data_IF_361954505814
#
_entry.id   IF_361954505814
#
_cell.length_a   1.000
_cell.length_b   1.000
_cell.length_c   1.000
_cell.angle_alpha   90.00
_cell.angle_beta   90.00
_cell.angle_gamma   90.00
#
_symmetry.space_group_name_H-M   'P 1'
#
loop_
_entity.id
_entity.type
_entity.pdbx_description
1 polymer ?
#
# COMPACT_ATOMS: atom_id res chain seq x y z
N UNK A 1 -5.62 -22.56 9.50
CA UNK A 1 -6.96 -21.86 8.29
C UNK A 1 -6.26 -20.43 7.91
N UNK A 2 -5.21 -20.80 7.56
CA UNK A 2 -4.89 -19.37 6.35
C UNK A 2 -4.56 -20.10 4.83
N UNK A 3 -5.01 -19.98 3.74
CA UNK A 3 -4.61 -20.57 2.29
C UNK A 3 -3.68 -21.26 2.35
N UNK A 4 -3.44 -22.62 2.48
CA UNK A 4 -2.42 -23.20 2.97
C UNK A 4 -0.75 -23.14 2.40
N UNK A 5 0.13 -21.97 2.40
CA UNK A 5 0.98 -22.39 1.92
C UNK A 5 1.56 -24.02 2.39
N UNK A 6 0.67 -24.94 1.83
CA UNK A 6 1.03 -26.50 2.33
C UNK A 6 2.64 -27.06 1.41
N UNK A 7 3.45 -26.34 1.36
CA UNK A 7 5.02 -26.91 1.08
C UNK A 7 5.04 -26.40 -0.24
N UNK A 8 4.07 -25.07 -0.81
CA UNK A 8 4.44 -24.88 -2.29
C UNK A 8 5.96 -24.91 -2.46
N UNK A 9 6.79 -25.65 -2.98
CA UNK A 9 8.14 -24.92 -3.52
C UNK A 9 8.32 -24.37 -4.29
N UNK A 10 8.34 -22.87 -3.89
CA UNK A 10 8.25 -21.71 -5.14
C UNK A 10 9.55 -21.53 -5.46
N UNK A 11 10.17 -21.63 -7.03
CA UNK A 11 11.13 -20.90 -7.37
C UNK A 11 11.17 -20.15 -8.09
N UNK A 12 12.33 -18.99 -8.39
CA UNK A 12 12.01 -18.01 -9.32
C UNK A 12 13.33 -18.31 -10.05
N UNK A 13 12.58 -17.18 -11.03
CA UNK A 13 14.46 -16.78 -12.14
C UNK A 13 13.82 -15.36 -12.59
N UNK A 14 14.67 -14.79 -12.54
CA UNK A 14 14.84 -13.17 -13.31
C UNK A 14 15.27 -13.02 -14.28
N UNK A 15 14.30 -12.56 -15.16
CA UNK A 15 14.76 -12.18 -16.51
C UNK A 15 15.12 -10.31 -16.55
N UNK A 16 16.04 -10.09 -16.11
CA UNK A 16 16.92 -8.78 -16.34
C UNK A 16 16.40 -7.94 -17.81
N UNK A 17 17.01 -8.76 -18.59
CA UNK A 17 17.04 -8.11 -20.08
C UNK A 17 15.48 -8.50 -20.79
N UNK A 18 14.71 -8.96 -20.41
CA UNK A 18 13.40 -9.10 -20.53
C UNK A 18 13.45 -10.07 -22.27
N UNK A 19 14.13 -11.06 -21.76
CA UNK A 19 14.15 -11.63 -23.39
C UNK A 19 14.01 -13.28 -23.57
N UNK A 20 13.63 -13.66 -22.24
CA UNK A 20 12.86 -15.07 -22.53
C UNK A 20 11.62 -15.16 -22.48
N UNK A 21 11.05 -16.30 -23.59
CA UNK A 21 9.87 -16.67 -23.95
C UNK A 21 9.47 -18.02 -22.76
N UNK A 22 8.74 -18.20 -23.15
CA UNK A 22 7.85 -19.75 -22.47
C UNK A 22 8.67 -21.17 -22.48
N UNK A 23 8.93 -21.40 -23.95
CA UNK A 23 9.56 -22.16 -24.25
C UNK A 23 10.50 -22.45 -23.97
N UNK A 24 11.90 -21.24 -23.73
CA UNK A 24 13.10 -21.22 -23.21
C UNK A 24 12.93 -21.10 -22.18
N UNK A 25 12.00 -20.47 -20.94
CA UNK A 25 11.65 -20.89 -19.70
C UNK A 25 11.90 -22.43 -19.38
N UNK A 26 11.23 -23.18 -20.28
CA UNK A 26 10.97 -24.54 -19.89
C UNK A 26 11.27 -25.28 -20.66
N UNK A 27 12.58 -25.08 -21.56
CA UNK A 27 14.14 -25.97 -21.73
C UNK A 27 15.23 -25.61 -20.94
N UNK A 28 16.12 -26.56 -20.84
CA UNK A 28 17.46 -26.32 -20.09
C UNK A 28 18.43 -25.40 -21.42
N UNK A 29 19.04 -24.41 -21.02
CA UNK A 29 19.18 -24.03 -19.88
C UNK A 29 18.86 -23.53 -18.70
N UNK A 30 17.49 -22.55 -19.15
CA UNK A 30 16.91 -22.00 -18.04
C UNK A 30 16.00 -22.64 -17.39
N UNK A 31 15.32 -23.51 -17.59
CA UNK A 31 14.77 -24.03 -16.37
C UNK A 31 15.62 -25.02 -15.54
N UNK A 32 16.69 -25.16 -15.54
CA UNK A 32 17.40 -24.99 -14.39
C UNK A 32 18.21 -24.46 -13.71
N UNK A 33 17.80 -23.38 -13.98
CA UNK A 33 18.55 -21.85 -13.39
C UNK A 33 17.10 -21.14 -12.10
N UNK A 34 15.91 -22.13 -12.51
CA UNK A 34 14.85 -21.74 -11.29
C UNK A 34 15.94 -21.57 -10.09
N UNK A 35 15.79 -20.98 -8.77
CA UNK A 35 16.53 -21.11 -7.47
C UNK A 35 14.78 -20.83 -6.62
N UNK A 36 15.22 -21.65 -5.20
CA UNK A 36 14.30 -21.36 -4.28
C UNK A 36 14.05 -19.92 -3.77
N UNK A 37 12.91 -19.13 -3.40
CA UNK A 37 13.00 -17.87 -3.03
C UNK A 37 14.26 -17.38 -2.34
N UNK A 38 14.47 -16.00 -2.43
CA UNK A 38 15.70 -15.64 -1.70
C UNK A 38 15.25 -15.70 0.01
N UNK A 39 15.81 -16.56 0.94
CA UNK A 39 15.55 -16.42 2.66
C UNK A 39 13.43 -16.72 2.53
N UNK A 40 12.92 -17.36 1.27
CA UNK A 40 11.46 -17.27 1.66
C UNK A 40 10.70 -16.25 1.13
N UNK A 41 11.31 -14.61 0.87
CA UNK A 41 11.02 -13.63 0.64
C UNK A 41 10.13 -13.53 -0.39
N UNK A 42 9.46 -12.95 -1.10
CA UNK A 42 8.67 -12.42 -2.19
C UNK A 42 8.90 -10.84 -3.09
N UNK A 43 9.63 -10.15 -2.54
CA UNK A 43 9.75 -9.21 -2.46
C UNK A 43 11.62 -8.75 -3.15
N UNK A 44 11.31 -8.30 -3.83
CA UNK A 44 12.75 -7.51 -4.69
C UNK A 44 12.65 -6.36 -5.08
N UNK A 45 11.86 -6.12 -4.83
CA UNK A 45 12.43 -4.21 -4.48
C UNK A 45 12.00 -3.30 -5.67
N UNK A 46 12.62 -2.18 -6.06
CA UNK A 46 12.06 -1.51 -6.91
C UNK A 46 12.97 -2.06 -8.28
N UNK A 47 12.10 -2.36 -9.22
CA UNK A 47 13.25 -3.53 -10.43
C UNK A 47 12.28 -2.82 -11.74
N UNK A 48 13.16 -3.14 -12.78
CA UNK A 48 12.39 -3.25 -14.20
C UNK A 48 12.43 -4.64 -14.76
N UNK A 49 13.20 -6.03 -14.16
CA UNK A 49 13.13 -6.52 -14.58
C UNK A 49 12.25 -7.48 -14.68
N UNK A 50 11.77 -8.43 -15.76
CA UNK A 50 10.83 -9.58 -15.73
C UNK A 50 11.25 -10.83 -14.54
N UNK A 51 10.01 -11.38 -14.01
CA UNK A 51 10.29 -12.76 -13.11
C UNK A 51 9.44 -13.76 -13.17
N UNK A 52 9.68 -14.91 -13.28
CA UNK A 52 9.17 -16.35 -13.47
C UNK A 52 9.36 -16.75 -12.07
N UNK A 53 7.90 -17.26 -11.76
CA UNK A 53 7.61 -17.92 -10.49
C UNK A 53 7.30 -19.85 -11.37
N UNK A 54 7.93 -20.45 -10.53
CA UNK A 54 7.55 -21.59 -10.91
C UNK A 54 6.83 -22.56 -9.29
N UNK A 55 5.88 -22.59 -9.30
CA UNK A 55 5.14 -23.65 -8.34
C UNK A 55 4.25 -25.04 -8.96
N UNK A 56 4.51 -26.20 -7.80
CA UNK A 56 3.56 -27.36 -8.23
C UNK A 56 2.63 -26.85 -7.33
N UNK A 57 1.20 -27.39 -7.66
CA UNK A 57 0.18 -27.27 -6.50
C UNK A 57 -0.50 -29.26 -7.03
N UNK A 58 -0.71 -29.18 -5.75
CA UNK A 58 -0.97 -30.82 -5.38
C UNK A 58 -2.50 -30.77 -4.51
N UNK A 59 -3.38 -32.08 -5.51
CA UNK A 59 -4.34 -32.56 -5.19
C UNK A 59 -4.14 -33.34 -4.21
N UNK A 60 -4.47 -34.05 -3.27
CA UNK A 60 -4.79 -34.90 -2.65
C UNK A 60 -6.30 -35.51 -2.52
N UNK A 61 -6.69 -34.93 -2.83
CA UNK A 61 -8.65 -35.30 -2.60
C UNK A 61 -9.03 -36.59 -3.55
N UNK A 62 -9.80 -36.99 -3.90
CA UNK A 62 -10.45 -37.87 -4.86
C UNK A 62 -11.23 -37.10 -5.75
N UNK A 63 -11.64 -36.21 -5.60
CA UNK A 63 -12.58 -34.93 -6.58
C UNK A 63 -11.59 -33.98 -7.15
N UNK A 64 -11.85 -33.64 -8.21
CA UNK A 64 -10.77 -32.47 -8.72
C UNK A 64 -11.32 -30.76 -7.63
N UNK A 65 -10.71 -30.61 -7.74
CA UNK A 65 -10.09 -29.40 -6.80
C UNK A 65 -10.00 -27.96 -7.21
N UNK A 66 -10.87 -26.64 -6.92
CA UNK A 66 -10.71 -25.53 -8.13
C UNK A 66 -9.82 -24.99 -6.89
N UNK A 67 -8.81 -24.05 -7.22
CA UNK A 67 -8.18 -23.45 -6.09
C UNK A 67 -8.10 -21.69 -6.72
N UNK A 68 -8.08 -20.86 -5.92
CA UNK A 68 -8.32 -19.35 -6.41
C UNK A 68 -6.87 -19.07 -6.31
N UNK A 69 -5.79 -19.38 -7.27
CA UNK A 69 -4.19 -18.65 -7.39
C UNK A 69 -4.83 -17.20 -7.56
N UNK A 70 -4.16 -16.10 -6.33
CA UNK A 70 -4.21 -15.11 -6.49
C UNK A 70 -2.92 -14.26 -6.39
N UNK A 71 -2.50 -13.30 -7.44
CA UNK A 71 -1.13 -12.72 -7.26
C UNK A 71 -1.91 -11.26 -6.09
N UNK A 72 -1.01 -11.24 -5.19
CA UNK A 72 -1.39 -10.26 -3.73
C UNK A 72 -1.17 -8.94 -4.26
N UNK A 73 -0.07 -8.54 -4.96
CA UNK A 73 0.57 -7.16 -5.51
C UNK A 73 -0.13 -7.46 -6.59
N UNK A 74 -1.29 -5.85 -6.59
CA UNK A 74 -2.02 -5.54 -7.87
C UNK A 74 -1.72 -4.77 -8.72
N UNK A 75 -0.20 -4.04 -8.66
CA UNK A 75 0.11 -3.10 -9.56
C UNK A 75 0.64 -3.75 -10.35
N UNK A 76 1.25 -4.78 -10.84
CA UNK A 76 2.05 -5.36 -11.79
C UNK A 76 1.02 -5.21 -13.23
N UNK A 77 2.08 -4.57 -13.94
CA UNK A 77 1.41 -4.50 -15.80
C UNK A 77 0.78 -5.40 -16.06
N UNK A 78 1.66 -6.74 -16.11
CA UNK A 78 1.26 -7.92 -16.46
C UNK A 78 1.50 -9.22 -15.63
N UNK A 79 0.58 -9.98 -15.54
CA UNK A 79 0.67 -11.09 -15.00
C UNK A 79 0.38 -12.36 -15.40
N UNK A 80 1.33 -12.93 -16.14
CA UNK A 80 0.73 -14.18 -16.75
C UNK A 80 0.70 -15.62 -16.44
N UNK A 81 0.02 -16.78 -16.33
CA UNK A 81 0.00 -17.68 -15.97
C UNK A 81 -0.38 -18.97 -16.96
N UNK A 82 0.68 -19.60 -17.25
CA UNK A 82 0.98 -20.76 -17.75
C UNK A 82 0.67 -22.46 -17.19
N UNK A 83 -0.10 -23.05 -18.39
CA UNK A 83 -0.40 -24.62 -17.56
C UNK A 83 0.42 -25.05 -18.66
N UNK A 84 0.90 -26.38 -18.54
CA UNK A 84 1.42 -27.61 -19.84
C UNK A 84 2.22 -26.55 -20.83
N UNK A 85 2.85 -24.98 -20.72
CA UNK A 85 3.70 -24.56 -21.61
C UNK A 85 2.37 -23.33 -22.46
N UNK A 86 0.71 -23.74 -22.38
CA UNK A 86 -0.32 -22.83 -22.98
C UNK A 86 -0.58 -21.75 -21.68
N UNK A 87 -0.04 -20.26 -22.39
CA UNK A 87 -0.67 -19.57 -21.59
C UNK A 87 -2.22 -19.45 -21.57
N UNK A 88 -2.68 -19.96 -20.34
CA UNK A 88 -3.57 -19.85 -19.91
C UNK A 88 -4.89 -18.72 -19.61
N UNK A 89 -4.22 -18.06 -18.64
CA UNK A 89 -4.95 -17.32 -18.01
C UNK A 89 -3.73 -15.38 -18.17
N UNK A 90 -4.65 -14.45 -18.30
CA UNK A 90 -3.72 -13.12 -18.77
C UNK A 90 -4.48 -12.47 -17.59
N UNK A 91 -3.60 -11.46 -16.50
CA UNK A 91 -3.85 -10.66 -15.59
C UNK A 91 -2.65 -9.21 -15.43
N UNK A 92 -2.78 -8.52 -14.17
CA UNK A 92 -2.34 -7.36 -14.55
C UNK A 92 -2.86 -5.74 -14.63
N UNK A 93 -2.43 -4.54 -14.09
CA UNK A 93 -3.16 -3.21 -14.27
C UNK A 93 -3.10 -2.24 -15.62
N UNK A 94 -2.63 -3.03 -16.22
CA UNK A 94 -2.41 -2.64 -17.82
C UNK A 94 -3.55 -3.08 -18.75
N UNK A 95 -4.39 -4.53 -18.53
CA UNK A 95 -5.45 -5.34 -19.24
C UNK A 95 -6.22 -4.62 -18.42
N UNK A 96 -7.64 -4.20 -19.83
CA UNK A 96 -8.86 -3.91 -19.57
C UNK A 96 -9.35 -4.59 -18.19
N UNK A 97 -10.49 -3.67 -17.33
CA UNK A 97 -10.85 -4.75 -16.21
C UNK A 97 -11.68 -5.95 -16.80
N UNK A 98 -12.26 -5.42 -17.62
CA UNK A 98 -13.16 -6.51 -18.33
C UNK A 98 -12.57 -7.85 -19.22
N UNK A 99 -11.31 -7.58 -19.16
CA UNK A 99 -10.73 -8.46 -19.68
C UNK A 99 -9.87 -9.70 -19.42
N UNK A 100 -10.22 -8.87 -17.42
CA UNK A 100 -9.09 -10.04 -16.29
C UNK A 100 -10.46 -11.26 -16.29
N UNK A 101 -9.70 -12.24 -15.73
CA UNK A 101 -10.52 -13.59 -15.22
C UNK A 101 -11.94 -13.58 -13.80
N UNK A 102 -11.23 -12.62 -13.22
CA UNK A 102 -11.91 -12.02 -12.30
C UNK A 102 -11.91 -10.45 -12.27
N UNK A 103 -13.30 -9.95 -12.02
CA UNK A 103 -13.18 -8.39 -11.42
C UNK A 103 -13.04 -8.08 -10.00
N UNK A 104 -11.81 -8.75 -9.96
CA UNK A 104 -11.40 -8.31 -8.19
C UNK A 104 -10.39 -7.79 -8.42
N UNK A 105 -10.03 -6.53 -7.40
CA UNK A 105 -9.23 -5.89 -6.99
C UNK A 105 -7.38 -6.35 -7.27
N UNK A 106 -7.27 -7.64 -7.12
CA UNK A 106 -6.08 -8.30 -6.87
C UNK A 106 -6.50 -9.28 -8.19
N UNK A 107 -5.43 -9.70 -8.45
CA UNK A 107 -5.12 -10.53 -10.40
C UNK A 107 -5.36 -12.03 -9.26
N UNK A 108 -6.68 -12.56 -10.10
CA UNK A 108 -7.26 -14.02 -9.44
C UNK A 108 -7.50 -14.91 -10.40
N UNK A 109 -6.95 -16.20 -10.14
CA UNK A 109 -6.95 -17.33 -11.18
C UNK A 109 -7.38 -18.66 -10.62
N UNK A 110 -8.51 -19.28 -11.54
CA UNK A 110 -9.08 -20.79 -11.60
C UNK A 110 -7.47 -21.79 -11.74
N UNK A 111 -7.71 -21.88 -10.76
CA UNK A 111 -6.44 -23.51 -11.33
C UNK A 111 -7.40 -24.41 -10.93
N UNK A 112 -7.84 -25.61 -12.18
CA UNK A 112 -8.40 -26.99 -11.65
C UNK A 112 -7.18 -28.08 -11.58
N UNK A 113 -7.30 -28.61 -10.12
CA UNK A 113 -6.36 -29.55 -10.32
C UNK A 113 -7.10 -31.09 -10.14
N UNK A 114 -6.67 -32.11 -11.14
CA UNK A 114 -7.20 -33.32 -10.87
C UNK A 114 -7.01 -34.03 -10.19
N UNK A 115 -8.16 -34.53 -9.39
CA UNK A 115 -7.79 -35.69 -8.23
C UNK A 115 -6.51 -36.47 -8.23
N UNK A 116 -5.86 -36.50 -7.25
CA UNK A 116 -4.87 -36.94 -6.91
C UNK A 116 -3.75 -36.69 -8.05
N UNK A 117 -4.09 -35.77 -8.37
CA UNK A 117 -3.07 -34.85 -9.39
C UNK A 117 -2.05 -33.84 -9.21
N UNK A 118 -0.90 -33.78 -9.69
CA UNK A 118 -0.23 -32.72 -9.49
C UNK A 118 -0.55 -31.67 -10.47
N UNK A 119 -0.12 -30.39 -10.22
CA UNK A 119 0.04 -29.50 -11.49
C UNK A 119 1.24 -28.44 -11.72
N UNK A 120 1.96 -28.41 -12.18
CA UNK A 120 3.21 -27.25 -12.27
C UNK A 120 2.48 -25.98 -13.19
N UNK A 121 2.62 -25.12 -12.78
CA UNK A 121 2.27 -23.42 -13.03
C UNK A 121 3.81 -23.01 -13.32
N UNK A 122 3.77 -22.01 -14.10
CA UNK A 122 4.63 -20.89 -14.62
C UNK A 122 3.82 -19.89 -14.62
N UNK A 123 4.56 -18.18 -13.59
CA UNK A 123 3.94 -17.37 -13.78
C UNK A 123 4.87 -16.41 -13.71
N UNK A 124 4.28 -15.17 -14.72
CA UNK A 124 5.20 -14.42 -15.59
C UNK A 124 5.06 -13.31 -14.84
N UNK A 125 5.68 -12.58 -14.01
CA UNK A 125 5.22 -11.17 -14.07
C UNK A 125 6.26 -9.99 -14.66
N UNK A 126 5.67 -8.65 -15.17
CA UNK A 126 6.43 -7.90 -16.09
C UNK A 126 6.33 -6.74 -15.90
N UNK A 127 7.05 -5.63 -15.58
CA UNK A 127 6.70 -4.47 -15.65
C UNK A 127 7.00 -3.58 -17.21
N UNK A 128 6.27 -2.40 -17.58
CA UNK A 128 6.81 -1.55 -18.58
C UNK A 128 7.73 -0.87 -18.25
N UNK A 129 7.67 0.16 -16.78
CA UNK A 129 8.58 0.71 -16.36
C UNK A 129 8.89 0.73 -14.79
N UNK A 130 9.79 0.53 -14.19
CA UNK A 130 10.75 0.10 -12.65
C UNK A 130 8.80 0.19 -12.14
N UNK A 131 8.60 -0.83 -11.04
CA UNK A 131 7.59 -0.80 -10.39
C UNK A 131 8.29 -1.84 -9.05
N UNK A 132 7.33 -2.40 -8.05
CA UNK A 132 7.45 -2.77 -7.14
C UNK A 132 7.84 -4.18 -7.01
N UNK A 133 8.80 -4.95 -7.66
CA UNK A 133 8.64 -6.85 -7.95
C UNK A 133 8.12 -7.25 -6.02
N UNK A 134 7.23 -6.94 -6.12
CA UNK A 134 6.53 -8.27 -5.52
C UNK A 134 5.79 -9.74 -5.82
N UNK A 135 6.47 -10.75 -5.74
CA UNK A 135 5.83 -11.55 -6.71
C UNK A 135 4.92 -13.04 -5.93
N UNK A 136 4.56 -12.20 -4.77
CA UNK A 136 3.89 -13.03 -3.17
C UNK A 136 2.04 -13.58 -3.97
N UNK A 137 2.14 -14.56 -3.93
CA UNK A 137 1.33 -15.87 -4.71
C UNK A 137 0.40 -15.95 -3.03
N UNK A 138 -0.78 -16.36 -3.27
CA UNK A 138 -2.21 -16.84 -2.20
C UNK A 138 -2.68 -18.06 -3.27
N UNK A 139 -2.57 -19.75 -2.81
CA UNK A 139 -3.51 -20.10 -3.16
C UNK A 139 -4.62 -20.56 -2.19
N UNK A 140 -5.79 -20.59 -2.40
CA UNK A 140 -7.30 -20.20 -1.65
C UNK A 140 -7.86 -21.25 -2.05
N UNK A 141 -8.68 -21.97 -1.18
CA UNK A 141 -9.96 -22.55 -1.73
C UNK A 141 -11.30 -21.57 -2.24
N UNK A 142 -12.23 -21.93 -2.74
CA UNK A 142 -13.56 -21.04 -2.97
C UNK A 142 -13.84 -20.21 -1.82
N UNK A 143 -14.47 -21.04 -0.41
CA UNK A 143 -14.81 -21.04 0.45
C UNK A 143 -13.77 -20.60 1.76
N UNK A 144 -12.19 -20.36 1.53
CA UNK A 144 -11.71 -19.83 2.31
C UNK A 144 -11.52 -18.36 1.84
N UNK A 145 -11.40 -17.90 0.55
CA UNK A 145 -11.21 -16.74 -0.49
C UNK A 145 -12.48 -15.86 -0.23
N UNK A 146 -13.34 -16.36 0.07
CA UNK A 146 -14.88 -15.86 0.08
C UNK A 146 -14.70 -15.12 1.79
N UNK A 147 -14.73 -16.09 2.14
CA UNK A 147 -14.65 -15.94 4.45
C UNK A 147 -13.69 -14.46 4.58
N UNK A 148 -12.20 -15.04 3.65
CA UNK A 148 -10.92 -14.04 3.93
C UNK A 148 -11.26 -12.46 3.39
N UNK A 149 -12.24 -12.21 2.00
CA UNK A 149 -12.45 -10.84 1.64
C UNK A 149 -13.85 -10.50 2.10
N UNK A 150 -14.54 -11.19 2.92
CA UNK A 150 -15.90 -10.55 3.45
C UNK A 150 -15.40 -10.01 4.70
N UNK A 151 -14.46 -10.39 5.51
CA UNK A 151 -13.63 -9.89 6.48
C UNK A 151 -12.84 -8.83 6.06
N UNK A 152 -12.22 -8.99 5.59
CA UNK A 152 -11.44 -7.90 4.96
C UNK A 152 -12.44 -6.86 4.05
N UNK A 153 -13.24 -6.80 3.61
CA UNK A 153 -14.47 -5.97 3.20
C UNK A 153 -14.77 -4.66 3.95
N UNK A 154 -15.25 -5.79 5.70
CA UNK A 154 -16.05 -5.20 6.69
C UNK A 154 -14.96 -3.78 7.09
N UNK A 155 -13.58 -4.15 7.55
CA UNK A 155 -12.77 -4.11 7.86
C UNK A 155 -12.11 -2.49 7.22
N UNK A 156 -11.51 -2.60 5.82
CA UNK A 156 -11.74 -1.72 5.04
C UNK A 156 -13.04 -0.54 5.27
N UNK A 157 -14.25 -1.01 5.14
CA UNK A 157 -15.50 -0.43 4.92
C UNK A 157 -15.42 0.44 6.51
N UNK A 158 -14.95 -0.14 7.71
CA UNK A 158 -15.28 0.91 8.48
C UNK A 158 -13.98 1.30 8.85
N UNK A 159 -12.89 1.26 8.23
CA UNK A 159 -12.10 2.52 8.46
C UNK A 159 -12.24 3.21 7.59
N UNK A 160 -12.92 3.48 5.88
CA UNK A 160 -13.04 4.66 5.41
C UNK A 160 -14.45 5.07 6.04
N UNK A 161 -15.41 4.33 6.21
CA UNK A 161 -16.48 5.04 7.64
C UNK A 161 -16.13 5.74 8.02
N UNK A 162 -14.99 5.76 9.17
CA UNK A 162 -14.41 6.49 10.10
C UNK A 162 -13.88 7.84 9.73
N UNK A 163 -12.59 7.41 8.74
CA UNK A 163 -12.03 8.83 8.33
C UNK A 163 -13.29 9.62 7.32
N UNK A 164 -13.88 9.07 6.61
CA UNK A 164 -15.23 10.00 5.85
C UNK A 164 -15.52 11.02 7.35
N UNK A 165 -16.39 10.18 7.94
CA UNK A 165 -17.09 10.72 9.75
C UNK A 165 -15.99 11.34 10.04
N UNK A 166 -14.55 11.54 10.24
CA UNK A 166 -13.82 12.46 11.09
C UNK A 166 -13.35 13.63 10.00
N UNK A 167 -13.61 13.26 8.29
CA UNK A 167 -13.23 14.33 7.92
C UNK A 167 -14.27 15.82 7.58
N UNK A 168 -15.61 15.11 7.85
CA UNK A 168 -16.57 16.12 7.65
C UNK A 168 -16.79 16.66 9.46
N UNK A 169 -16.53 15.75 9.69
CA UNK A 169 -16.74 16.47 11.36
C UNK A 169 -15.40 17.23 11.62
N UNK A 170 -14.20 17.61 10.76
CA UNK A 170 -13.27 18.22 11.35
C UNK A 170 -13.58 19.57 10.69
N UNK A 171 -13.90 19.08 9.17
CA UNK A 171 -14.56 20.35 8.24
C UNK A 171 -15.19 21.18 8.62
N UNK A 172 -16.80 20.93 9.26
CA UNK A 172 -17.25 21.40 9.91
C UNK A 172 -16.51 22.39 11.34
N UNK A 173 -16.02 22.03 12.01
CA UNK A 173 -15.59 22.60 13.06
C UNK A 173 -14.25 23.24 12.21
N UNK A 174 -14.12 23.10 11.47
CA UNK A 174 -12.55 24.54 10.32
C UNK A 174 -13.71 25.65 10.24
N UNK A 175 -14.59 25.09 9.78
CA UNK A 175 -15.77 26.13 8.70
C UNK A 175 -16.13 26.87 10.13
N UNK A 176 -16.61 26.64 11.22
CA UNK A 176 -16.98 27.27 12.72
C UNK A 176 -16.00 28.10 13.34
N UNK A 177 -15.01 27.56 13.17
CA UNK A 177 -13.83 27.73 14.21
C UNK A 177 -12.55 28.80 13.60
N UNK A 178 -13.10 28.38 12.14
CA UNK A 178 -11.77 29.63 11.36
C UNK A 178 -10.20 29.21 11.04
N UNK A 179 -10.28 27.79 12.25
CA UNK A 179 -8.97 27.75 12.69
C UNK A 179 -8.80 26.78 11.35
N UNK A 180 -7.33 27.24 10.62
CA UNK A 180 -6.71 26.81 9.55
C UNK A 180 -5.88 25.28 9.52
N UNK A 181 -5.57 24.92 10.74
CA UNK A 181 -5.07 23.38 11.51
C UNK A 181 -6.40 22.52 10.82
N UNK A 182 -7.77 22.39 10.90
CA UNK A 182 -8.67 22.02 10.86
C UNK A 182 -8.97 21.52 9.20
N UNK A 183 -8.41 22.70 8.40
CA UNK A 183 -8.58 22.59 6.86
C UNK A 183 -7.97 21.70 6.54
N UNK A 184 -6.34 21.98 7.14
CA UNK A 184 -5.24 21.25 6.49
C UNK A 184 -5.13 19.62 7.46
N UNK A 185 -6.03 19.47 8.14
CA UNK A 185 -6.21 18.30 8.86
C UNK A 185 -7.02 17.05 7.89
N UNK A 186 -8.50 18.30 7.31
CA UNK A 186 -9.07 17.54 6.53
C UNK A 186 -8.83 17.39 5.56
N UNK A 187 -7.79 18.32 4.70
CA UNK A 187 -7.32 17.79 3.25
C UNK A 187 -6.09 16.52 3.98
N UNK A 188 -5.43 16.88 5.12
CA UNK A 188 -4.52 15.37 5.09
C UNK A 188 -5.34 14.13 4.96
N UNK A 189 -7.15 14.29 5.53
CA UNK A 189 -7.12 13.14 6.29
C UNK A 189 -8.11 12.59 4.88
N UNK A 190 -8.57 13.48 3.77
CA UNK A 190 -8.93 12.74 2.06
C UNK A 190 -7.61 12.19 1.61
N UNK A 191 -6.66 13.23 1.65
CA UNK A 191 -5.44 12.29 0.89
C UNK A 191 -5.14 11.06 0.97
N UNK A 192 -4.93 10.93 2.43
CA UNK A 192 -4.90 9.29 3.07
C UNK A 192 -5.70 8.51 2.80
N UNK A 193 -7.28 8.68 2.34
CA UNK A 193 -8.84 8.09 2.20
C UNK A 193 -8.09 7.75 0.93
N UNK A 194 -8.02 8.28 -0.12
CA UNK A 194 -7.38 8.15 -1.23
C UNK A 194 -6.32 7.51 -1.53
N UNK A 195 -5.33 7.59 -1.15
CA UNK A 195 -4.33 6.58 -0.88
C UNK A 195 -4.56 5.33 -0.20
N UNK A 196 -5.03 5.29 0.76
CA UNK A 196 -6.06 3.87 1.25
C UNK A 196 -6.57 3.21 0.04
N UNK A 197 -8.02 4.06 -0.69
CA UNK A 197 -8.52 3.39 -2.22
C UNK A 197 -7.34 2.69 -3.25
N UNK A 198 -5.73 3.88 -3.50
CA UNK A 198 -5.19 3.04 -4.31
C UNK A 198 -4.50 2.30 -3.87
N UNK A 199 -4.29 1.87 -2.70
CA UNK A 199 -3.43 0.65 -1.98
C UNK A 199 -4.44 -0.64 -1.84
N UNK A 200 -5.72 -0.50 -1.64
CA UNK A 200 -6.34 -1.74 -1.68
C UNK A 200 -6.90 -2.05 -2.53
N UNK A 201 -6.77 -1.14 -3.79
CA UNK A 201 -6.92 -2.02 -5.42
C UNK A 201 -8.74 -1.28 -5.61
N UNK A 202 -9.13 -0.53 -4.71
CA UNK A 202 -10.56 0.01 -5.20
C UNK A 202 -10.73 1.25 -6.05
N UNK A 203 -9.64 1.78 -5.97
CA UNK A 203 -9.51 2.73 -7.00
C UNK A 203 -9.75 2.44 -8.34
N UNK A 204 -8.48 1.36 -8.32
CA UNK A 204 -8.41 0.58 -9.87
C UNK A 204 -9.79 0.27 -10.07
N UNK A 205 -10.49 -0.97 -9.85
CA UNK A 205 -11.61 -1.38 -9.48
C UNK A 205 -12.68 -0.71 -9.78
N UNK A 206 -13.02 0.61 -8.99
CA UNK A 206 -14.27 1.31 -9.06
C UNK A 206 -14.02 2.67 -9.64
N UNK A 207 -13.19 3.50 -10.13
CA UNK A 207 -13.19 5.02 -10.15
C UNK A 207 -12.25 5.18 -11.42
N UNK A 208 -10.80 4.04 -11.68
CA UNK A 208 -9.78 4.77 -12.81
C UNK A 208 -9.66 3.11 -13.31
N UNK A 209 -10.96 2.10 -13.60
CA UNK A 209 -10.30 0.51 -14.37
C UNK A 209 -10.10 0.80 -15.95
N UNK A 210 -10.38 2.07 -16.47
CA UNK A 210 -10.21 2.24 -18.00
C UNK A 210 -9.06 3.12 -18.07
N UNK A 211 -8.27 3.75 -17.29
CA UNK A 211 -7.03 4.28 -17.56
C UNK A 211 -5.74 3.82 -16.59
N UNK A 212 -4.53 3.01 -17.70
CA UNK A 212 -3.73 2.56 -17.35
C UNK A 212 -3.02 3.76 -16.85
N UNK A 213 -2.65 4.67 -17.84
CA UNK A 213 -1.98 6.03 -17.04
C UNK A 213 -1.85 6.45 -15.31
N UNK A 214 -3.30 6.23 -15.14
CA UNK A 214 -3.84 6.50 -13.72
C UNK A 214 -3.81 5.70 -12.72
N UNK A 215 -3.49 4.36 -12.95
CA UNK A 215 -3.14 3.43 -12.38
C UNK A 215 -1.67 3.28 -12.02
N UNK A 216 -1.17 3.43 -12.85
CA UNK A 216 1.08 4.06 -12.45
C UNK A 216 0.34 5.25 -11.84
N UNK A 217 0.04 6.35 -12.36
CA UNK A 217 -0.01 7.35 -11.61
C UNK A 217 -0.14 7.89 -10.52
N UNK A 218 -1.47 7.23 -9.85
CA UNK A 218 -2.46 7.39 -8.31
C UNK A 218 -1.57 7.43 -7.90
N UNK A 219 -0.98 5.66 -7.29
CA UNK A 219 0.00 5.55 -6.22
C UNK A 219 0.91 6.36 -6.03
N UNK A 220 1.91 6.57 -6.54
CA UNK A 220 2.88 8.06 -6.43
C UNK A 220 2.11 8.93 -6.21
N UNK A 221 1.04 9.75 -6.96
CA UNK A 221 0.37 10.48 -6.62
C UNK A 221 -0.13 10.79 -5.04
N UNK A 222 -0.81 10.01 -4.66
CA UNK A 222 -2.02 10.25 -3.56
C UNK A 222 -0.86 9.96 -1.96
N UNK A 223 0.10 9.22 -2.53
CA UNK A 223 1.19 8.82 -1.21
C UNK A 223 2.07 10.22 -1.16
N UNK A 224 2.54 10.69 -2.22
CA UNK A 224 3.39 12.47 -1.93
C UNK A 224 1.79 13.24 -1.84
N UNK A 225 1.21 13.56 -2.07
CA UNK A 225 -0.07 14.39 -1.77
C UNK A 225 -0.44 14.10 -0.34
N UNK A 226 -0.54 13.13 0.38
CA UNK A 226 -0.38 12.81 1.76
C UNK A 226 0.76 13.10 2.66
N UNK A 227 1.71 13.29 1.99
CA UNK A 227 2.64 13.74 2.76
C UNK A 227 3.10 15.40 2.45
N UNK A 228 2.79 15.91 1.46
CA UNK A 228 2.27 17.38 1.12
C UNK A 228 1.09 17.93 2.62
N UNK A 229 0.06 17.12 2.51
CA UNK A 229 -0.92 17.39 3.05
C UNK A 229 -0.17 17.75 4.66
N UNK A 230 0.00 16.14 4.98
CA UNK A 230 0.58 15.87 6.28
C UNK A 230 1.38 16.76 7.27
N UNK A 231 2.46 17.58 6.28
CA UNK A 231 3.83 18.50 6.73
C UNK A 231 2.39 19.60 6.79
N UNK A 232 1.90 20.03 6.14
CA UNK A 232 1.67 21.53 6.14
C UNK A 232 0.49 21.70 7.26
N UNK A 233 -0.31 20.37 7.55
CA UNK A 233 -0.80 20.16 8.92
C UNK A 233 0.29 20.36 9.99
N UNK A 234 1.35 19.35 10.15
CA UNK A 234 2.30 19.61 11.28
C UNK A 234 2.75 21.09 11.62
N UNK A 235 3.04 21.78 10.02
CA UNK A 235 3.68 22.92 10.00
C UNK A 235 2.39 24.11 11.15
N UNK A 236 1.11 23.68 10.66
CA UNK A 236 -0.07 24.57 11.02
C UNK A 236 -0.32 24.17 12.65
N UNK A 237 -0.42 22.58 12.52
CA UNK A 237 -1.03 22.39 14.32
C UNK A 237 0.31 22.45 15.01
N UNK A 238 1.47 22.58 15.19
CA UNK A 238 2.53 22.50 15.77
C UNK A 238 3.04 24.50 15.64
N UNK A 239 2.32 25.27 14.97
CA UNK A 239 3.10 26.54 14.87
C UNK A 239 4.55 26.60 15.07
N UNK A 240 5.23 25.26 13.98
CA UNK A 240 6.90 25.35 13.72
C UNK A 240 7.55 26.63 13.37
N UNK A 241 6.98 27.61 12.38
CA UNK A 241 7.65 28.48 12.07
C UNK A 241 7.80 29.65 12.85
N UNK A 242 6.89 29.54 14.15
CA UNK A 242 7.39 30.41 15.55
C UNK A 242 7.87 29.39 16.14
N UNK A 243 7.88 28.32 16.83
CA UNK A 243 8.14 27.75 17.30
C UNK A 243 9.75 27.39 17.41
N UNK A 244 10.14 26.90 15.90
CA UNK A 244 11.48 26.40 15.31
C UNK A 244 11.59 26.48 14.12
N UNK A 245 12.42 27.27 13.52
CA UNK A 245 12.79 28.02 12.20
C UNK A 245 13.72 26.74 11.45
N UNK A 246 14.14 25.89 12.43
CA UNK A 246 15.03 24.83 11.89
C UNK A 246 14.35 23.59 11.48
N UNK A 247 13.07 23.40 12.38
CA UNK A 247 12.20 22.58 11.96
C UNK A 247 10.97 22.83 10.91
N UNK A 248 10.82 24.00 11.12
CA UNK A 248 10.06 24.44 9.68
C UNK A 248 10.84 24.39 8.35
N UNK A 249 11.76 24.72 8.29
CA UNK A 249 13.12 24.57 6.97
C UNK A 249 12.71 23.12 6.81
N UNK A 250 13.07 22.47 7.95
CA UNK A 250 12.83 20.88 7.32
C UNK A 250 11.96 20.29 6.72
N UNK A 251 10.57 20.69 7.40
CA UNK A 251 9.18 20.52 6.91
C UNK A 251 8.82 20.78 5.72
N UNK A 252 9.85 22.14 5.36
CA UNK A 252 9.40 22.56 3.88
C UNK A 252 10.47 21.91 2.82
N UNK A 253 11.53 21.27 3.28
CA UNK A 253 12.42 20.20 2.34
C UNK A 253 11.55 18.76 2.11
N UNK A 254 10.67 18.65 2.77
CA UNK A 254 9.65 17.40 3.03
C UNK A 254 8.35 17.54 2.24
N UNK A 255 8.62 18.84 2.08
CA UNK A 255 7.05 19.35 1.11
C UNK A 255 7.55 19.62 0.24
N UNK A 256 9.17 20.06 -0.76
CA UNK A 256 9.54 20.11 -1.87
C UNK A 256 9.52 18.72 -2.69
N UNK A 257 10.51 17.93 -1.34
CA UNK A 257 10.78 16.34 -1.83
C UNK A 257 9.71 15.45 -2.37
N UNK A 258 8.32 16.00 -1.95
CA UNK A 258 6.87 15.12 -2.02
C UNK A 258 6.20 15.67 -3.16
N UNK A 259 6.78 16.90 -3.65
CA UNK A 259 6.04 17.86 -4.59
C UNK A 259 7.14 17.22 -5.84
N UNK A 260 8.43 17.33 -5.70
CA UNK A 260 9.51 16.60 -6.49
C UNK A 260 9.01 14.97 -7.13
N UNK A 261 8.04 14.31 -6.21
CA UNK A 261 7.96 13.09 -6.37
C UNK A 261 6.72 12.96 -7.34
N UNK A 262 5.52 14.09 -7.43
CA UNK A 262 4.86 13.86 -8.42
C UNK A 262 5.26 14.60 -9.82
N UNK A 263 6.02 15.75 -9.30
CA UNK A 263 6.64 16.02 -10.97
C UNK A 263 7.23 15.11 -11.81
N UNK A 264 8.76 14.00 -10.99
CA UNK A 264 8.97 13.28 -11.88
C UNK A 264 8.13 12.29 -12.61
N UNK A 265 6.98 11.95 -11.61
CA UNK A 265 5.68 10.88 -12.13
C UNK A 265 5.12 11.31 -13.22
N UNK A 266 4.88 12.85 -13.13
CA UNK A 266 4.36 13.41 -14.62
C UNK A 266 4.91 13.33 -15.86
N UNK A 267 6.54 13.48 -15.42
CA UNK A 267 7.68 14.04 -16.68
C UNK A 267 8.08 12.43 -17.39
N UNK A 268 7.31 11.10 -16.67
CA UNK A 268 7.77 9.99 -16.96
C UNK A 268 9.50 9.17 -16.32
N UNK A 269 9.66 10.02 -15.43
CA UNK A 269 10.86 9.58 -14.58
C UNK A 269 9.74 8.70 -13.09
N UNK A 270 9.54 7.82 -13.48
CA UNK A 270 8.73 6.87 -12.23
C UNK A 270 9.54 6.03 -11.10
N UNK A 271 10.92 5.89 -11.93
CA UNK A 271 11.97 5.31 -10.75
C UNK A 271 12.41 6.58 -9.42
N UNK A 272 12.52 7.24 -10.42
CA UNK A 272 12.61 8.41 -9.32
C UNK A 272 12.09 9.17 -8.39
N UNK A 273 10.37 8.79 -8.86
CA UNK A 273 9.37 9.11 -8.48
C UNK A 273 9.02 8.29 -7.08
N UNK A 274 9.29 6.70 -7.58
CA UNK A 274 8.68 5.79 -6.41
C UNK A 274 10.00 6.03 -5.83
N UNK A 275 11.29 5.49 -5.81
CA UNK A 275 12.71 6.32 -4.79
C UNK A 275 11.95 7.41 -3.86
N UNK A 276 11.61 8.53 -4.32
CA UNK A 276 11.54 10.10 -3.38
C UNK A 276 10.10 9.81 -2.91
N UNK A 277 9.46 8.89 -3.32
CA UNK A 277 7.88 8.89 -2.63
C UNK A 277 8.05 7.93 -1.08
N UNK A 278 9.22 6.75 -1.38
CA UNK A 278 10.03 5.70 -0.25
C UNK A 278 10.60 6.43 0.66
N UNK A 279 11.01 7.30 -0.11
CA UNK A 279 11.98 8.01 1.22
C UNK A 279 11.35 9.40 2.25
N UNK A 280 10.66 9.89 1.15
CA UNK A 280 9.26 10.79 2.13
C UNK A 280 8.72 9.83 3.15
N UNK A 281 8.52 8.99 2.77
CA UNK A 281 7.37 7.90 3.43
C UNK A 281 8.13 8.00 4.89
N UNK A 282 9.37 7.55 4.68
CA UNK A 282 10.60 6.91 5.79
C UNK A 282 10.66 8.47 6.78
N UNK A 283 10.46 9.54 6.13
CA UNK A 283 10.75 10.72 6.91
C UNK A 283 9.23 11.16 7.40
N UNK A 284 8.57 10.19 7.41
CA UNK A 284 7.22 10.72 8.63
C UNK A 284 7.13 10.20 9.60
N UNK A 285 8.59 8.50 9.63
CA UNK A 285 8.51 8.69 10.99
C UNK A 285 9.73 9.86 12.00
N UNK A 286 10.02 11.24 11.46
CA UNK A 286 10.55 11.83 12.16
C UNK A 286 9.48 13.14 12.59
N UNK A 287 7.86 12.89 12.37
CA UNK A 287 7.01 13.56 12.92
C UNK A 287 6.19 13.70 14.25
N UNK A 288 6.48 12.28 15.23
CA UNK A 288 6.80 12.35 16.39
C UNK A 288 7.65 12.99 17.28
N UNK A 289 8.66 12.92 16.52
CA UNK A 289 10.30 13.32 17.12
C UNK A 289 9.87 14.93 17.18
N UNK A 290 9.60 15.70 15.96
CA UNK A 290 9.19 17.28 15.66
C UNK A 290 7.78 17.39 16.69
N UNK A 291 6.92 16.76 17.14
CA UNK A 291 5.84 17.03 18.02
C UNK A 291 6.56 16.69 19.48
N UNK A 292 7.59 15.77 19.51
CA UNK A 292 8.34 15.99 21.32
C UNK A 292 9.13 17.41 21.41
N UNK A 293 9.97 17.57 20.16
CA UNK A 293 10.42 18.54 20.67
C UNK A 293 9.94 19.70 21.33
N UNK A 294 8.51 19.93 20.42
CA UNK A 294 7.80 20.95 20.30
C UNK A 294 7.09 20.82 22.12
N UNK A 295 6.57 19.56 22.36
CA UNK A 295 6.26 18.83 23.49
C UNK A 295 6.92 19.47 24.82
N UNK A 296 8.37 19.70 24.52
CA UNK A 296 9.89 19.78 25.72
C UNK A 296 9.59 21.55 25.72
N UNK A 297 9.16 22.53 24.51
CA UNK A 297 9.29 23.64 24.91
C UNK A 297 7.80 24.03 26.27
N UNK A 298 7.27 23.19 26.55
CA UNK A 298 5.88 23.59 27.58
C UNK A 298 4.83 22.81 26.69
N UNK A 299 4.47 23.02 25.26
CA UNK A 299 3.27 22.95 24.52
C UNK A 299 2.44 21.50 25.07
N UNK A 300 1.80 21.54 25.81
CA UNK A 300 1.35 20.75 26.36
C UNK A 300 0.17 19.72 25.26
N UNK A 301 -0.52 20.91 24.36
CA UNK A 301 -1.59 20.30 23.17
C UNK A 301 -0.64 19.55 22.23
N UNK A 302 0.42 19.38 22.18
CA UNK A 302 1.25 18.15 21.14
C UNK A 302 0.92 16.85 21.28
N UNK A 303 0.49 16.36 22.77
CA UNK A 303 0.51 15.47 23.41
C UNK A 303 0.20 14.55 22.68
N UNK A 304 -1.32 14.45 21.88
CA UNK A 304 -1.61 13.57 21.28
C UNK A 304 -1.61 13.61 19.72
N UNK A 305 -1.37 14.58 19.48
CA UNK A 305 -0.40 14.66 18.11
C UNK A 305 0.69 13.75 18.29
N UNK A 306 1.72 13.61 18.94
CA UNK A 306 2.85 12.59 19.23
C UNK A 306 2.52 11.21 19.33
N UNK A 307 1.31 11.15 19.84
CA UNK A 307 0.76 9.20 20.12
C UNK A 307 0.35 9.37 18.95
N UNK A 308 -0.53 9.93 18.36
CA UNK A 308 -1.01 9.21 16.69
C UNK A 308 0.01 9.24 15.76
N UNK A 309 0.84 10.13 15.63
CA UNK A 309 2.04 10.20 14.71
C UNK A 309 3.18 8.82 14.89
N UNK A 310 2.78 8.59 16.36
CA UNK A 310 3.75 7.33 16.67
C UNK A 310 3.18 6.27 16.17
N UNK A 311 2.00 5.98 16.67
CA UNK A 311 0.93 4.81 16.60
C UNK A 311 0.91 4.48 14.43
N UNK A 312 0.76 5.91 13.91
CA UNK A 312 1.20 5.58 12.65
C UNK A 312 2.45 5.56 12.25
N UNK A 313 3.40 5.62 12.53
CA UNK A 313 4.86 5.28 12.62
C UNK A 313 5.31 3.65 13.07
N UNK A 314 4.54 3.14 13.65
CA UNK A 314 3.92 1.95 14.08
C UNK A 314 3.92 1.27 12.97
N UNK A 315 2.60 1.34 12.58
CA UNK A 315 2.42 0.84 11.58
C UNK A 315 3.25 0.55 9.93
N UNK A 316 4.10 1.74 10.04
CA UNK A 316 4.32 2.02 8.88
C UNK A 316 6.11 0.87 8.69
N UNK A 317 6.62 1.12 9.65
CA UNK A 317 7.72 0.41 10.03
C UNK A 317 6.94 -1.24 9.85
N UNK A 318 6.24 -1.71 10.30
CA UNK A 318 5.67 -3.00 10.45
C UNK A 318 4.78 -3.26 8.90
N UNK A 319 4.69 -2.55 8.17
CA UNK A 319 4.03 -2.32 6.87
C UNK A 319 5.56 -2.63 5.97
N UNK A 320 6.28 -2.13 6.32
CA UNK A 320 8.08 -2.15 5.03
C UNK A 320 8.43 -3.52 5.60
N UNK A 321 8.21 -4.16 6.90
CA UNK A 321 8.85 -5.31 7.49
C UNK A 321 7.64 -6.16 6.62
N UNK A 322 6.31 -6.55 6.57
CA UNK A 322 5.71 -7.71 6.12
C UNK A 322 6.15 -7.37 4.47
N UNK A 323 6.26 -6.00 3.48
CA UNK A 323 6.60 -6.11 2.40
C UNK A 323 8.47 -7.06 1.71
N UNK A 324 8.96 -6.60 3.10
CA UNK A 324 10.59 -7.32 2.46
C UNK A 324 10.37 -8.61 3.16
N UNK A 325 9.22 -9.13 3.80
CA UNK A 325 8.76 -10.64 3.64
C UNK A 325 9.75 -11.33 5.22
N UNK A 326 9.76 -10.17 6.20
CA UNK A 326 9.91 -10.45 7.30
C UNK A 326 9.05 -11.07 8.53
N UNK A 327 7.74 -10.33 7.99
CA UNK A 327 6.49 -11.02 9.05
C UNK A 327 5.76 -11.73 7.88
N UNK A 328 5.23 -12.67 8.67
CA UNK A 328 4.18 -13.74 8.31
C UNK A 328 2.92 -13.30 7.79
N UNK A 329 2.32 -13.81 6.46
CA UNK A 329 1.26 -12.93 5.63
C UNK A 329 0.08 -13.43 6.43
N UNK A 330 -0.92 -12.46 6.78
CA UNK A 330 -2.22 -12.87 7.27
C UNK A 330 -3.39 -11.87 7.26
N UNK A 331 -4.45 -11.73 7.77
CA UNK A 331 -5.03 -11.05 7.66
C UNK A 331 -5.19 -9.60 7.87
N UNK A 332 -4.69 -9.55 9.45
CA UNK A 332 -4.23 -9.26 10.34
C UNK A 332 -3.24 -8.26 9.98
N UNK A 333 -2.11 -8.71 9.61
CA UNK A 333 -0.25 -8.17 8.60
C UNK A 333 -1.23 -7.14 7.74
N UNK A 334 -2.18 -7.59 6.91
CA UNK A 334 -2.39 -6.89 5.60
C UNK A 334 -3.41 -5.57 6.25
N UNK A 335 -3.79 -5.92 6.67
CA UNK A 335 -4.89 -4.64 7.55
C UNK A 335 -4.10 -3.52 9.01
N UNK A 336 -2.96 -4.12 9.07
CA UNK A 336 -2.34 -3.79 10.13
C UNK A 336 -2.02 -1.92 9.72
N UNK A 337 -1.32 -1.94 8.87
CA UNK A 337 -1.12 -0.36 8.79
C UNK A 337 -2.14 0.62 8.74
N UNK A 338 -3.30 -0.15 8.01
CA UNK A 338 -4.81 1.24 7.78
C UNK A 338 -5.35 1.09 9.21
N UNK A 339 -4.96 -0.28 9.82
CA UNK A 339 -5.62 0.14 11.60
C UNK A 339 -4.80 1.26 12.30
N UNK A 340 -3.57 1.26 12.31
CA UNK A 340 -2.65 2.39 13.03
C UNK A 340 -3.15 3.84 12.52
N UNK A 341 -3.37 3.74 10.95
CA UNK A 341 -3.70 5.20 10.07
C UNK A 341 -5.48 5.39 11.10
N UNK A 342 -5.98 4.56 11.15
CA UNK A 342 -7.55 4.98 11.75
C UNK A 342 -7.71 5.39 12.73
N UNK A 343 -6.62 4.25 14.42
CA UNK A 343 -6.43 4.95 15.25
C UNK A 343 -5.66 6.18 15.11
N UNK A 344 -4.65 6.55 14.71
CA UNK A 344 -3.69 8.08 13.86
C UNK A 344 -5.10 9.07 13.87
N UNK A 345 -6.07 9.11 12.98
CA UNK A 345 -6.72 10.01 12.28
C UNK A 345 -7.84 9.98 13.54
N UNK A 346 -8.23 9.12 14.53
CA UNK A 346 -8.97 9.32 15.81
C UNK A 346 -8.38 10.12 17.41
N UNK A 347 -6.89 9.93 17.04
CA UNK A 347 -6.14 10.67 17.84
C UNK A 347 -5.68 12.23 17.32
N UNK A 348 -5.61 12.38 16.07
CA UNK A 348 -5.31 13.67 15.75
C UNK A 348 -6.38 14.45 15.55
N UNK A 349 -7.83 14.42 15.06
CA UNK A 349 -9.21 14.81 15.40
C UNK A 349 -9.16 15.27 17.19
N UNK A 350 -8.89 13.96 17.69
CA UNK A 350 -8.79 15.03 18.97
C UNK A 350 -7.38 16.00 19.52
N UNK A 351 -6.99 15.86 19.24
CA UNK A 351 -5.59 16.85 19.56
C UNK A 351 -6.09 18.26 18.92
N UNK A 352 -6.82 18.24 17.78
CA UNK A 352 -7.31 19.14 17.14
C UNK A 352 -8.52 20.07 18.46
N UNK A 353 -9.05 19.20 18.79
CA UNK A 353 -9.96 19.79 20.14
C UNK A 353 -9.72 20.29 21.40
N UNK A 354 -8.59 19.61 21.93
CA UNK A 354 -8.14 20.41 22.81
C UNK A 354 -7.38 21.33 22.58
N UNK A 355 -6.31 21.99 20.88
CA UNK A 355 -6.06 23.12 21.19
C UNK A 355 -7.88 23.95 20.83
N UNK A 356 -8.78 24.12 20.53
CA UNK A 356 -9.55 24.55 20.29
C UNK A 356 -9.89 24.96 21.60
N UNK A 357 -10.08 24.22 22.82
CA UNK A 357 -10.37 24.25 24.09
C UNK A 357 -9.55 24.94 25.04
N UNK A 358 -8.18 25.31 24.05
CA UNK A 358 -7.13 25.84 24.96
C UNK A 358 -6.97 27.31 24.13
N UNK A 359 -7.28 27.59 23.22
CA UNK A 359 -7.57 28.80 22.92
C UNK A 359 -8.30 29.87 23.13
N UNK A 360 -9.95 29.04 23.30
CA UNK A 360 -11.05 29.44 24.08
C UNK A 360 -10.27 29.76 25.48
N UNK A 361 -10.00 29.29 26.42
CA UNK A 361 -9.64 29.25 27.73
C UNK A 361 -8.67 30.33 27.79
N UNK A 362 -7.81 30.99 26.86
CA UNK A 362 -6.93 32.17 26.32
C UNK A 362 -8.04 33.19 26.72
N UNK A 363 -8.75 33.17 25.48
CA UNK A 363 -9.86 34.70 25.39
C UNK A 363 -9.98 34.40 26.67
N UNK A 364 -10.99 33.75 27.47
CA UNK A 364 -11.65 34.08 28.46
C UNK A 364 -10.96 34.93 29.79
N UNK A 365 -9.53 34.07 29.92
CA UNK A 365 -8.54 34.95 30.50
C UNK A 365 -8.12 36.59 30.06
N UNK A 366 -8.23 36.56 29.19
CA UNK A 366 -7.82 38.29 28.38
C UNK A 366 -9.02 39.29 28.29
N UNK A 367 -10.36 38.92 28.59
CA UNK A 367 -11.34 39.39 28.82
C UNK A 367 -11.79 39.67 30.51
#
# INVERSE_FOLDING_TARGET
MQGESSALSMYYLEDSEKTYNIDQVQSAPLFSKFQPLPDGKSGFGISTSDYWLKMTVRNTEDTDLLWLLESVHQQWDYVNVYINGEKKFYGGDHLPFTQRAFAFESNVFEIITPAKAEQQLLIHFSYEQAGQAETQIRLWTVNEYSQYYANRYFIIGAMFGLGIILFFYNLFIGYSTRFAEFFWYSAYLISALLALLTGTGFGYRYLWSNSNWFSDFSPVFFTAFVMIMATQFTRSFLNTATESVIIDRLLQLIFVAAGLSIFFSLIGYRDYAVILDLLNMLLSVFFPVIGWIIYLKGRLYARFYILGWTIWSLGLILGVLQHIGMMPVSLYSDLFTGLCFSIEAALLSFALQTVLINSRKKKKKLN
#
